data_IF_018711128803
#
_entry.id   IF_018711128803
#
_cell.length_a   1.000
_cell.length_b   1.000
_cell.length_c   1.000
_cell.angle_alpha   90.00
_cell.angle_beta   90.00
_cell.angle_gamma   90.00
#
_symmetry.space_group_name_H-M   'P 1'
#
loop_
_entity.id
_entity.type
_entity.pdbx_description
1 polymer ?
#
# COMPACT_ATOMS: atom_id res chain seq x y z
N UNK A 1 -12.54 -4.85 23.57
CA UNK A 1 -11.38 -5.45 23.93
C UNK A 1 -10.57 -4.49 22.92
N UNK A 2 -9.81 -3.25 23.46
CA UNK A 2 -8.73 -3.42 22.82
C UNK A 2 -7.82 -4.24 22.22
N UNK A 3 -6.95 -4.75 21.28
CA UNK A 3 -6.23 -5.96 21.08
C UNK A 3 -5.01 -4.74 22.08
N UNK A 4 -3.90 -5.56 22.69
CA UNK A 4 -2.87 -5.17 23.02
C UNK A 4 -2.03 -4.17 22.05
N UNK A 5 -1.63 -3.09 22.29
CA UNK A 5 -0.89 -2.44 21.46
C UNK A 5 0.81 -2.44 21.81
N UNK A 6 1.19 -4.08 20.56
CA UNK A 6 1.94 -4.33 20.53
C UNK A 6 3.04 -2.99 19.51
N UNK A 7 3.53 -2.60 20.03
CA UNK A 7 4.21 -0.93 19.93
C UNK A 7 3.84 -1.33 18.17
N UNK A 8 3.76 -1.10 17.31
CA UNK A 8 3.59 -0.39 15.98
C UNK A 8 4.67 0.05 15.46
N UNK A 9 5.68 -0.50 15.02
CA UNK A 9 7.10 0.92 14.64
C UNK A 9 6.37 1.67 13.58
N UNK A 10 5.88 2.74 13.85
CA UNK A 10 5.88 4.26 13.66
C UNK A 10 6.94 4.63 12.34
N UNK A 11 6.45 5.08 11.32
CA UNK A 11 7.61 5.23 10.06
C UNK A 11 7.25 6.78 9.73
N UNK A 12 8.18 7.21 9.24
CA UNK A 12 7.76 8.29 8.27
C UNK A 12 8.65 8.92 7.29
N UNK A 13 7.60 9.18 6.36
CA UNK A 13 7.91 9.40 4.97
C UNK A 13 7.73 10.97 4.80
N UNK A 14 8.40 11.58 3.79
CA UNK A 14 8.76 13.05 3.60
C UNK A 14 8.47 12.80 2.06
N UNK A 15 7.28 13.66 1.72
CA UNK A 15 6.49 13.41 0.24
C UNK A 15 7.11 14.34 -0.49
N UNK A 16 6.74 14.24 -1.55
CA UNK A 16 7.26 15.27 -2.71
C UNK A 16 6.32 16.47 -2.99
N UNK A 17 5.00 16.42 -2.22
CA UNK A 17 4.00 17.64 -2.52
C UNK A 17 4.35 18.65 -0.63
N UNK A 18 5.58 18.05 -0.26
CA UNK A 18 5.83 18.68 0.69
C UNK A 18 5.27 18.47 2.23
N UNK A 19 4.52 17.66 2.11
CA UNK A 19 4.07 17.02 3.17
C UNK A 19 5.02 15.87 4.67
N UNK A 20 4.64 15.07 5.89
CA UNK A 20 5.24 14.23 6.14
C UNK A 20 4.36 13.56 6.55
N UNK A 21 4.05 12.47 6.02
CA UNK A 21 3.45 11.59 6.35
C UNK A 21 4.01 9.75 7.44
N UNK A 22 3.56 10.07 8.70
CA UNK A 22 3.72 8.68 9.83
C UNK A 22 2.71 7.86 9.33
N UNK A 23 3.01 6.84 9.03
CA UNK A 23 2.42 5.35 8.89
C UNK A 23 3.41 3.83 9.81
N UNK A 24 2.12 3.47 9.51
CA UNK A 24 2.59 2.03 10.33
C UNK A 24 1.77 0.65 9.13
N UNK A 25 2.12 -0.28 9.21
CA UNK A 25 1.47 -1.57 8.59
C UNK A 25 0.29 -2.05 9.88
N UNK A 26 -0.72 -2.08 9.40
CA UNK A 26 -1.83 -2.65 10.31
C UNK A 26 -2.27 -3.61 10.40
N UNK A 27 -2.29 -4.15 9.20
CA UNK A 27 -3.13 -5.94 8.47
C UNK A 27 -3.09 -5.67 7.42
N UNK A 28 -3.00 -7.31 6.78
CA UNK A 28 -3.37 -7.20 5.49
C UNK A 28 -4.44 -8.74 5.29
N UNK A 29 -5.45 -8.59 4.94
CA UNK A 29 -6.63 -9.55 4.43
C UNK A 29 -7.09 -9.98 3.12
N UNK A 30 -7.21 -11.57 3.00
CA UNK A 30 -8.40 -11.32 1.62
C UNK A 30 -8.91 -10.42 0.96
N UNK A 31 -9.19 -10.01 0.34
CA UNK A 31 -10.23 -8.90 0.00
C UNK A 31 -11.23 -9.11 -1.91
N UNK A 32 -12.55 -9.01 -1.87
CA UNK A 32 -12.61 -8.67 -3.11
C UNK A 32 -13.27 -7.12 -3.84
N UNK A 33 -13.22 -6.67 -4.70
CA UNK A 33 -13.65 -5.69 -5.53
C UNK A 33 -14.71 -5.84 -6.40
N UNK A 34 -15.63 -6.21 -6.19
CA UNK A 34 -16.64 -6.87 -7.70
C UNK A 34 -16.09 -7.97 -7.95
N UNK A 35 -15.90 -8.34 -9.00
CA UNK A 35 -15.27 -8.99 -9.95
C UNK A 35 -14.16 -9.55 -9.38
N UNK A 36 -13.37 -8.61 -9.04
CA UNK A 36 -11.81 -8.97 -8.78
C UNK A 36 -11.38 -9.27 -7.38
N UNK A 37 -10.64 -10.46 -7.18
CA UNK A 37 -10.01 -11.01 -6.14
C UNK A 37 -8.75 -10.82 -5.75
N UNK A 38 -8.33 -9.83 -4.41
CA UNK A 38 -6.93 -9.82 -3.98
C UNK A 38 -6.48 -9.69 -2.75
N UNK A 39 -5.33 -9.30 -2.29
CA UNK A 39 -5.22 -8.79 -1.12
C UNK A 39 -5.62 -7.33 -0.87
N UNK A 40 -6.26 -7.03 0.50
CA UNK A 40 -6.24 -5.59 0.70
C UNK A 40 -4.99 -5.45 1.80
N UNK A 41 -4.07 -4.29 1.85
CA UNK A 41 -2.84 -4.00 2.78
C UNK A 41 -3.72 -2.70 3.40
N UNK A 42 -3.46 -2.71 4.70
CA UNK A 42 -4.28 -1.73 5.42
C UNK A 42 -3.06 -1.09 6.56
N UNK A 43 -2.79 0.40 5.96
CA UNK A 43 -1.79 1.08 6.79
C UNK A 43 -2.70 2.65 7.58
N UNK A 44 -2.00 2.00 8.65
CA UNK A 44 -2.30 3.34 9.38
C UNK A 44 -1.72 4.63 9.40
N UNK A 45 -2.06 5.85 8.72
CA UNK A 45 -1.66 7.24 8.33
C UNK A 45 -1.63 8.39 9.14
N UNK A 46 -0.67 8.94 9.54
CA UNK A 46 -1.48 10.49 10.05
C UNK A 46 -0.42 11.56 9.57
N UNK A 47 -0.80 12.56 9.08
CA UNK A 47 -0.22 13.86 8.96
C UNK A 47 0.10 14.77 9.74
N UNK A 48 -1.17 14.53 11.26
CA UNK A 48 -0.15 15.51 12.11
C UNK A 48 -0.15 15.22 13.42
N UNK A 49 0.04 13.30 13.38
CA UNK A 49 0.73 12.76 14.60
C UNK A 49 -0.26 12.61 15.35
N UNK A 50 -1.38 13.31 15.75
CA UNK A 50 -2.79 13.48 16.41
C UNK A 50 -4.16 12.50 15.75
N UNK A 51 -3.75 12.66 14.94
CA UNK A 51 -4.96 11.25 14.15
C UNK A 51 -4.61 10.73 13.00
N UNK A 52 -5.28 9.29 13.00
CA UNK A 52 -4.54 8.04 12.25
C UNK A 52 -5.81 7.58 11.47
N UNK A 53 -5.88 7.43 10.34
CA UNK A 53 -6.61 7.52 9.43
C UNK A 53 -6.30 6.11 8.83
N UNK A 54 -6.99 5.08 8.31
CA UNK A 54 -6.94 4.15 7.58
C UNK A 54 -7.07 4.31 6.08
N UNK A 55 -5.66 3.83 4.93
CA UNK A 55 -5.54 3.56 4.03
C UNK A 55 -5.34 2.04 3.41
N UNK A 56 -6.52 1.99 2.26
CA UNK A 56 -6.74 0.58 2.10
C UNK A 56 -5.89 0.43 0.85
N UNK A 57 -5.05 -0.58 0.16
CA UNK A 57 -4.39 -0.62 -0.67
C UNK A 57 -4.69 -2.23 -0.67
N UNK A 58 -5.65 -2.39 -2.28
CA UNK A 58 -6.09 -3.54 -3.29
C UNK A 58 -4.95 -3.88 -3.79
N UNK A 59 -4.51 -4.92 -3.72
CA UNK A 59 -3.89 -5.99 -4.80
C UNK A 59 -4.71 -7.20 -5.44
N UNK A 60 -4.33 -6.75 -6.57
CA UNK A 60 -4.90 -7.64 -7.56
C UNK A 60 -4.31 -8.83 -8.04
N UNK A 61 -4.95 -10.10 -7.34
CA UNK A 61 -4.78 -11.19 -8.00
C UNK A 61 -4.21 -11.91 -9.10
N UNK A 62 -5.31 -10.74 -9.68
CA UNK A 62 -4.98 -11.24 -11.75
C UNK A 62 -3.98 -10.77 -12.08
N UNK A 63 -3.35 -9.40 -11.35
CA UNK A 63 -1.94 -8.34 -12.05
C UNK A 63 -0.97 -9.41 -11.25
N UNK A 64 -0.92 -9.79 -10.20
CA UNK A 64 0.19 -10.87 -9.66
C UNK A 64 0.13 -11.75 -10.31
N UNK A 65 -0.20 -12.71 -10.73
CA UNK A 65 -0.24 -13.87 -11.76
C UNK A 65 0.21 -13.37 -12.95
N UNK A 66 -0.18 -12.62 -13.69
CA UNK A 66 0.29 -11.93 -14.88
C UNK A 66 1.39 -11.41 -14.95
N UNK A 67 2.16 -10.35 -14.02
CA UNK A 67 3.25 -10.44 -13.22
C UNK A 67 4.13 -11.60 -13.56
N UNK A 68 3.82 -12.65 -12.47
CA UNK A 68 4.26 -13.44 -12.48
C UNK A 68 4.79 -14.54 -13.36
N UNK A 69 3.92 -14.64 -14.53
CA UNK A 69 4.21 -15.39 -15.80
C UNK A 69 5.00 -14.37 -16.48
N UNK A 70 5.00 -13.23 -16.81
CA UNK A 70 6.01 -12.70 -17.32
C UNK A 70 7.43 -12.74 -17.34
N UNK A 71 7.14 -12.33 -16.04
CA UNK A 71 8.62 -12.49 -14.96
C UNK A 71 9.51 -13.99 -14.85
N UNK A 72 8.74 -15.01 -15.13
CA UNK A 72 9.20 -16.52 -15.45
C UNK A 72 8.77 -16.78 -14.07
N UNK A 73 8.37 -16.14 -13.28
CA UNK A 73 8.55 -16.91 -11.36
C UNK A 73 7.18 -16.17 -10.65
N UNK A 74 7.35 -16.56 -9.45
CA UNK A 74 5.71 -16.18 -8.84
C UNK A 74 5.99 -14.36 -8.40
N UNK A 75 5.37 -13.81 -7.81
CA UNK A 75 5.35 -12.76 -6.69
C UNK A 75 5.18 -13.40 -5.39
N UNK A 76 6.34 -13.13 -4.43
CA UNK A 76 6.61 -13.42 -3.30
C UNK A 76 5.85 -12.51 -2.42
N UNK A 77 4.93 -12.98 -1.19
CA UNK A 77 4.54 -11.81 -0.18
C UNK A 77 5.21 -10.81 0.37
N UNK A 78 6.48 -10.95 0.48
CA UNK A 78 7.49 -9.36 0.71
C UNK A 78 7.41 -9.05 -0.35
N UNK A 79 7.15 -8.67 -1.58
CA UNK A 79 7.20 -8.27 -2.72
C UNK A 79 5.79 -7.67 -3.25
N UNK A 80 4.73 -8.52 -2.97
CA UNK A 80 3.35 -7.85 -3.07
C UNK A 80 3.37 -6.68 -1.78
N UNK A 81 3.75 -7.02 -0.41
CA UNK A 81 3.69 -6.20 0.64
C UNK A 81 4.64 -5.16 -0.30
N UNK A 82 6.21 -5.38 -0.18
CA UNK A 82 6.36 -4.08 -0.92
C UNK A 82 5.76 -3.42 -2.08
N UNK A 83 4.84 -3.82 -3.07
CA UNK A 83 4.01 -3.07 -4.00
C UNK A 83 3.36 -2.26 -3.46
N UNK A 84 2.85 -2.70 -2.91
CA UNK A 84 2.08 -1.79 -1.95
C UNK A 84 1.85 -0.84 -1.45
N UNK A 85 2.60 -1.21 0.06
CA UNK A 85 3.88 -0.05 0.07
C UNK A 85 4.03 0.92 -0.71
N UNK A 86 4.97 0.73 -1.77
CA UNK A 86 5.63 1.21 -2.89
C UNK A 86 3.95 2.22 -3.24
N UNK A 87 2.71 1.90 -3.51
CA UNK A 87 1.93 2.22 -4.05
C UNK A 87 1.04 3.66 -2.94
N UNK A 88 1.33 3.42 -1.78
CA UNK A 88 1.65 4.16 -0.48
C UNK A 88 2.06 5.54 -1.20
N UNK A 89 3.23 4.92 -1.06
CA UNK A 89 4.34 6.48 -0.92
C UNK A 89 4.17 7.11 -2.49
N UNK A 90 3.96 6.53 -3.44
CA UNK A 90 3.21 7.28 -4.74
C UNK A 90 2.11 8.03 -4.37
N UNK A 91 1.17 7.52 -3.88
CA UNK A 91 -0.15 8.49 -3.48
C UNK A 91 0.17 9.79 -2.25
N UNK A 92 1.46 9.51 -1.70
CA UNK A 92 1.62 10.45 -0.76
C UNK A 92 2.35 11.74 -1.94
N UNK A 93 3.02 11.09 -2.77
CA UNK A 93 3.33 12.20 -3.65
C UNK A 93 3.30 12.86 -4.74
N UNK A 94 2.11 12.04 -4.83
CA UNK A 94 0.93 12.67 -5.79
C UNK A 94 -0.45 13.58 -5.91
N UNK A 95 -0.58 12.68 -4.21
CA UNK A 95 -2.12 13.25 -3.82
C UNK A 95 -1.78 14.49 -2.87
N UNK A 96 -2.17 15.87 -3.31
CA UNK A 96 -1.70 17.01 -2.62
C UNK A 96 -3.27 16.82 -1.12
N UNK A 97 -2.48 17.20 -0.02
CA UNK A 97 -3.43 17.30 1.05
C UNK A 97 -4.17 15.46 0.78
N UNK A 98 -3.70 14.93 0.72
CA UNK A 98 -3.73 13.18 1.24
C UNK A 98 -4.81 12.74 2.29
N UNK A 99 -4.29 13.59 3.44
CA UNK A 99 -5.49 13.58 4.56
C UNK A 99 -6.71 13.92 4.40
N UNK A 100 -6.91 14.97 3.93
CA UNK A 100 -7.80 15.24 3.12
C UNK A 100 -9.16 14.54 2.28
N UNK A 101 -8.23 14.00 1.57
CA UNK A 101 -8.56 13.08 0.71
C UNK A 101 -8.24 12.07 -0.01
N UNK A 102 -8.41 10.75 1.38
CA UNK A 102 -7.55 9.51 0.94
C UNK A 102 -8.49 8.59 -0.16
N UNK A 103 -7.38 8.56 -1.15
CA UNK A 103 -7.66 7.47 -2.37
C UNK A 103 -8.02 6.26 -1.75
N UNK A 104 -8.71 5.95 -2.71
CA UNK A 104 -8.82 4.26 -2.74
C UNK A 104 -7.80 3.55 -3.57
N UNK A 105 -6.70 3.44 -3.53
CA UNK A 105 -5.65 2.84 -3.64
C UNK A 105 -5.59 1.30 -4.15
N UNK A 106 -5.07 1.22 -5.79
CA UNK A 106 -5.04 -0.16 -6.19
C UNK A 106 -3.73 -0.47 -6.93
N UNK A 107 -3.26 -1.44 -6.77
CA UNK A 107 -2.39 -2.23 -7.49
C UNK A 107 -2.78 -3.25 -8.64
N UNK A 108 -2.49 -2.91 -9.32
CA UNK A 108 -2.94 -3.73 -10.78
C UNK A 108 -2.10 -4.04 -11.86
N UNK A 109 -2.23 -4.15 -12.94
CA UNK A 109 -1.55 -5.39 -14.26
C UNK A 109 -0.91 -3.49 -14.78
N UNK A 110 -1.07 -2.45 -14.44
CA UNK A 110 -0.58 -1.51 -15.42
C UNK A 110 0.28 -0.91 -14.34
N UNK A 111 0.15 -0.93 -13.26
CA UNK A 111 1.06 -0.29 -11.87
C UNK A 111 1.78 -1.37 -11.41
N UNK A 112 2.21 -2.53 -11.38
CA UNK A 112 2.63 -3.51 -10.43
C UNK A 112 4.00 -3.17 -11.02
N UNK A 113 4.28 -3.91 -12.39
CA UNK A 113 5.32 -3.49 -12.85
C UNK A 113 6.89 -2.33 -12.54
N UNK A 114 6.12 -0.98 -12.61
CA UNK A 114 6.60 -0.19 -12.61
C UNK A 114 6.57 0.47 -10.60
N UNK A 115 6.20 -0.13 -9.78
CA UNK A 115 6.09 -0.36 -8.30
C UNK A 115 7.48 -1.43 -8.44
N UNK A 116 7.06 -2.78 -8.42
CA UNK A 116 8.56 -3.25 -8.28
C UNK A 116 10.11 -2.72 -8.96
N UNK A 117 9.73 -2.34 -9.97
CA UNK A 117 11.34 -2.01 -10.28
C UNK A 117 12.11 -0.60 -9.51
N UNK A 118 11.00 -0.53 -8.61
CA UNK A 118 12.06 1.01 -7.71
C UNK A 118 12.31 0.31 -6.69
N UNK A 119 12.02 -1.02 -6.48
CA UNK A 119 12.88 -2.05 -5.51
C UNK A 119 13.89 -2.80 -5.87
N UNK A 120 14.17 -2.90 -7.14
CA UNK A 120 15.20 -3.60 -7.65
C UNK A 120 15.57 -4.73 -7.60
N UNK A 121 13.94 -5.22 -7.68
CA UNK A 121 13.68 -6.55 -7.39
C UNK A 121 13.46 -7.13 -9.08
#
# INVERSE_FOLDING_TARGET
>A
MARPDAARRVKSYSAATGYVYQYYFFEVRPARRGFATGNEYIYMVSADRKSAFPVRIFVSSKAVREWGNAAGRPLTGTEEYAAAKMRLFQAFDEIEDFAARPADLIVDAANLDALLKKLDV
#
